data_IF_093361642684
#
_entry.id   IF_093361642684
#
_cell.length_a   1.000
_cell.length_b   1.000
_cell.length_c   1.000
_cell.angle_alpha   90.00
_cell.angle_beta   90.00
_cell.angle_gamma   90.00
#
_symmetry.space_group_name_H-M   'P 1'
#
loop_
_entity.id
_entity.type
_entity.pdbx_description
1 polymer ?
#
# COMPACT_ATOMS: atom_id res chain seq x y z
N UNK A 1 70.80 60.72 -20.79
CA UNK A 1 71.48 60.91 -19.36
C UNK A 1 70.35 59.98 -18.43
N UNK A 2 69.99 58.97 -18.13
CA UNK A 2 70.47 57.93 -17.62
C UNK A 2 70.29 57.72 -16.14
N UNK A 3 70.46 56.69 -15.44
CA UNK A 3 70.86 56.31 -14.27
C UNK A 3 69.33 55.93 -13.94
N UNK A 4 68.57 54.41 -13.51
CA UNK A 4 69.22 53.31 -12.81
C UNK A 4 68.77 53.93 -11.62
N UNK A 5 68.23 53.06 -10.64
CA UNK A 5 67.18 51.79 -10.45
C UNK A 5 66.72 51.30 -9.15
N UNK A 6 65.87 50.84 -9.24
CA UNK A 6 64.47 49.88 -8.46
C UNK A 6 64.98 50.25 -7.09
N UNK A 7 64.16 50.31 -6.68
CA UNK A 7 63.73 49.04 -4.97
C UNK A 7 62.55 49.89 -4.39
N UNK A 8 60.94 49.83 -4.33
CA UNK A 8 60.62 48.36 -3.81
C UNK A 8 60.14 48.60 -2.15
N UNK A 9 58.45 48.11 -2.20
CA UNK A 9 57.32 47.93 -0.58
C UNK A 9 57.48 49.31 -0.01
N UNK A 10 56.02 49.39 -0.52
CA UNK A 10 55.06 49.43 0.74
C UNK A 10 54.03 50.37 0.64
N UNK A 11 52.72 49.49 -0.16
CA UNK A 11 51.58 50.09 0.16
C UNK A 11 50.44 48.60 0.64
N UNK A 12 50.81 48.59 1.77
CA UNK A 12 49.99 46.91 2.34
C UNK A 12 48.26 47.51 2.72
N UNK A 13 47.74 46.82 2.02
CA UNK A 13 46.70 45.90 2.48
C UNK A 13 45.04 46.65 2.63
N UNK A 14 44.84 46.28 0.90
CA UNK A 14 43.22 46.08 0.10
C UNK A 14 43.16 44.83 0.87
N UNK A 15 42.10 44.05 1.43
CA UNK A 15 42.31 42.83 1.54
C UNK A 15 41.34 41.76 0.57
N UNK A 16 41.93 40.59 0.44
CA UNK A 16 41.28 39.78 -1.24
C UNK A 16 39.89 39.05 -0.03
N UNK A 17 38.99 39.43 -0.41
CA UNK A 17 37.52 38.20 -0.37
C UNK A 17 37.05 37.86 -1.94
N UNK A 18 37.75 37.09 -1.94
CA UNK A 18 37.77 36.33 -3.79
C UNK A 18 36.80 35.46 -3.50
N UNK A 19 35.62 35.49 -3.20
CA UNK A 19 35.00 33.98 -2.77
C UNK A 19 34.64 32.97 -4.30
N UNK A 20 35.43 31.70 -4.02
CA UNK A 20 35.66 30.89 -5.55
C UNK A 20 33.88 30.35 -5.39
N UNK A 21 33.25 31.18 -6.32
CA UNK A 21 31.82 30.72 -6.85
C UNK A 21 31.99 29.23 -7.50
N UNK A 22 32.19 28.27 -7.34
CA UNK A 22 32.29 27.27 -8.12
C UNK A 22 30.90 27.22 -9.16
N UNK A 23 31.49 26.75 -10.25
CA UNK A 23 30.35 26.14 -11.50
C UNK A 23 29.11 25.43 -10.71
N UNK A 24 27.79 25.73 -10.95
CA UNK A 24 27.14 24.70 -10.74
C UNK A 24 26.95 23.29 -11.28
N UNK A 25 27.27 22.37 -10.16
CA UNK A 25 27.08 21.08 -10.63
C UNK A 25 25.49 20.96 -11.37
N UNK A 26 26.12 20.28 -12.58
CA UNK A 26 25.03 19.41 -13.23
C UNK A 26 23.83 19.27 -12.50
N UNK A 27 22.93 19.76 -12.26
CA UNK A 27 21.83 18.94 -11.43
C UNK A 27 21.25 17.38 -11.88
N UNK A 28 21.74 16.47 -11.90
CA UNK A 28 21.12 15.24 -12.27
C UNK A 28 19.53 15.43 -11.88
N UNK A 29 18.65 15.31 -13.05
CA UNK A 29 17.54 15.31 -12.83
C UNK A 29 16.67 14.49 -12.14
N UNK A 30 15.99 15.25 -10.66
CA UNK A 30 15.61 14.72 -9.68
C UNK A 30 14.43 14.10 -10.78
N UNK A 31 14.64 12.32 -10.93
CA UNK A 31 13.52 11.66 -11.16
C UNK A 31 12.53 12.01 -10.55
N UNK A 32 11.73 12.75 -10.81
CA UNK A 32 10.35 13.12 -10.02
C UNK A 32 9.92 11.15 -10.32
N UNK A 33 9.73 10.67 -9.06
CA UNK A 33 9.37 9.56 -8.69
C UNK A 33 7.76 9.95 -7.87
N UNK A 34 7.16 11.35 -8.74
CA UNK A 34 5.88 11.73 -8.43
C UNK A 34 5.05 11.66 -9.75
N UNK A 35 5.31 10.73 -10.46
CA UNK A 35 3.52 10.44 -11.64
C UNK A 35 3.46 9.18 -10.99
N UNK A 36 2.30 9.35 -10.14
CA UNK A 36 1.37 7.88 -9.72
C UNK A 36 1.48 7.10 -11.03
N UNK A 37 2.06 6.21 -10.97
CA UNK A 37 2.10 5.12 -11.85
C UNK A 37 0.46 4.34 -11.51
N UNK A 38 -0.29 4.76 -12.72
CA UNK A 38 -1.98 4.52 -12.54
C UNK A 38 -1.61 2.69 -12.52
N UNK A 39 -2.25 2.53 -10.93
CA UNK A 39 -2.42 1.00 -10.36
C UNK A 39 -2.30 -0.02 -11.14
N UNK A 40 -0.75 -0.54 -11.15
CA UNK A 40 -0.15 -1.57 -12.43
C UNK A 40 0.14 -2.90 -11.47
N UNK A 41 -0.75 -3.41 -11.52
CA UNK A 41 -0.87 -5.19 -10.92
C UNK A 41 0.10 -5.87 -11.13
N UNK A 42 0.70 -6.37 -9.75
CA UNK A 42 2.08 -7.29 -10.35
C UNK A 42 2.20 -8.56 -9.56
N UNK A 43 3.01 -9.30 -9.56
CA UNK A 43 3.40 -9.84 -8.47
C UNK A 43 5.19 -9.98 -8.22
N UNK A 44 5.27 -9.97 -7.16
CA UNK A 44 6.87 -10.08 -6.57
C UNK A 44 7.29 -10.77 -5.93
N UNK A 45 8.19 -11.70 -6.25
CA UNK A 45 8.79 -12.84 -6.39
C UNK A 45 10.08 -12.73 -4.74
N UNK A 46 10.24 -13.74 -4.30
CA UNK A 46 10.85 -13.94 -3.54
C UNK A 46 12.71 -14.15 -3.77
N UNK A 47 12.66 -13.96 -4.79
CA UNK A 47 14.10 -14.03 -5.72
C UNK A 47 14.06 -12.61 -5.95
N UNK A 48 13.50 -11.71 -6.11
CA UNK A 48 13.53 -10.18 -6.42
C UNK A 48 12.50 -9.76 -8.14
N UNK A 49 12.68 -11.06 -8.47
CA UNK A 49 11.22 -10.58 -9.86
C UNK A 49 10.09 -10.19 -9.50
N UNK A 50 9.63 -9.11 -10.92
CA UNK A 50 8.31 -8.77 -10.33
C UNK A 50 7.48 -8.79 -12.02
N UNK A 51 6.34 -9.64 -11.96
CA UNK A 51 6.00 -9.85 -13.06
C UNK A 51 4.50 -8.70 -13.36
N UNK A 52 4.48 -8.12 -13.98
CA UNK A 52 3.16 -6.59 -14.26
C UNK A 52 2.20 -8.17 -15.09
N UNK A 53 1.13 -7.74 -14.76
CA UNK A 53 -0.05 -8.25 -15.12
C UNK A 53 -1.83 -7.74 -14.67
N UNK A 54 -2.42 -8.90 -14.63
CA UNK A 54 -3.67 -9.11 -14.34
C UNK A 54 -3.78 -10.32 -13.31
N UNK A 55 -4.48 -10.11 -11.98
CA UNK A 55 -4.99 -11.06 -11.12
C UNK A 55 -6.31 -12.07 -11.90
N UNK A 56 -6.45 -13.50 -12.04
CA UNK A 56 -7.07 -14.42 -12.45
C UNK A 56 -7.94 -14.99 -11.54
N UNK A 57 -6.98 -15.63 -10.50
CA UNK A 57 -7.80 -16.91 -9.86
C UNK A 57 -6.09 -16.93 -8.66
N UNK A 58 -7.05 -17.31 -7.81
CA UNK A 58 -5.86 -18.23 -6.52
C UNK A 58 -6.72 -19.47 -6.31
N UNK A 59 -5.82 -20.68 -6.19
CA UNK A 59 -5.82 -22.00 -5.84
C UNK A 59 -4.90 -22.39 -4.89
N UNK A 60 -5.55 -22.89 -4.10
CA UNK A 60 -4.51 -23.31 -2.79
C UNK A 60 -3.80 -24.38 -3.47
N UNK A 61 -4.60 -25.61 -4.30
CA UNK A 61 -3.88 -26.62 -4.71
C UNK A 61 -2.80 -26.32 -6.10
N UNK A 62 -3.25 -25.67 -6.26
CA UNK A 62 -2.76 -25.08 -8.06
C UNK A 62 -1.95 -24.12 -8.60
N UNK A 63 -2.61 -23.01 -7.31
CA UNK A 63 -1.60 -21.68 -6.88
C UNK A 63 -1.74 -20.68 -7.46
N UNK A 64 -1.20 -19.31 -7.84
CA UNK A 64 -2.17 -18.34 -8.50
C UNK A 64 -1.76 -18.18 -10.24
N UNK A 65 -2.82 -18.22 -10.62
CA UNK A 65 -3.54 -17.74 -11.77
C UNK A 65 -3.12 -16.46 -12.75
N UNK A 66 -2.29 -16.24 -13.13
CA UNK A 66 -1.78 -14.68 -13.66
C UNK A 66 -1.49 -14.21 -15.11
N UNK A 67 -2.15 -13.58 -15.69
CA UNK A 67 -2.06 -12.77 -17.33
C UNK A 67 -0.90 -11.95 -17.17
N UNK A 68 0.22 -11.96 -17.96
CA UNK A 68 1.25 -11.34 -18.69
C UNK A 68 1.51 -10.94 -20.03
N UNK A 69 1.15 -9.89 -19.86
CA UNK A 69 1.51 -8.98 -21.42
C UNK A 69 2.34 -9.75 -22.42
N UNK A 70 1.56 -10.23 -23.66
CA UNK A 70 2.35 -11.08 -24.30
C UNK A 70 2.74 -12.63 -23.99
N UNK A 71 2.18 -13.02 -22.77
CA UNK A 71 2.34 -14.53 -22.33
C UNK A 71 1.34 -14.79 -22.51
N UNK A 72 1.17 -16.16 -23.29
CA UNK A 72 0.12 -17.20 -23.41
C UNK A 72 0.51 -18.98 -23.14
N UNK A 73 0.06 -19.26 -22.58
CA UNK A 73 -1.30 -19.38 -21.89
C UNK A 73 -1.23 -18.34 -20.12
N UNK A 74 -1.77 -17.79 -19.33
CA UNK A 74 -1.98 -17.18 -18.48
C UNK A 74 -0.57 -18.09 -17.11
N UNK A 75 0.27 -17.14 -16.50
CA UNK A 75 1.07 -18.28 -15.96
C UNK A 75 0.43 -18.75 -14.57
N UNK A 76 1.07 -19.86 -13.99
CA UNK A 76 0.90 -20.88 -13.24
C UNK A 76 2.20 -20.15 -11.93
N UNK A 77 1.84 -19.31 -10.89
CA UNK A 77 2.91 -19.12 -9.61
C UNK A 77 2.36 -20.05 -8.52
N UNK A 78 3.52 -20.81 -8.51
CA UNK A 78 3.80 -21.61 -6.87
C UNK A 78 3.48 -20.44 -5.80
N UNK A 79 2.92 -20.60 -4.89
CA UNK A 79 2.51 -19.78 -4.05
C UNK A 79 3.77 -19.75 -2.94
N UNK A 80 4.66 -20.26 -2.93
CA UNK A 80 5.83 -20.40 -1.85
C UNK A 80 6.67 -19.81 -2.57
N UNK A 81 7.32 -19.29 -3.81
CA UNK A 81 7.76 -18.26 -4.22
C UNK A 81 7.39 -16.56 -4.75
N UNK A 82 5.85 -16.78 -4.20
CA UNK A 82 5.61 -15.17 -3.39
C UNK A 82 5.94 -14.41 -2.51
N UNK A 83 6.42 -13.15 -2.78
CA UNK A 83 6.41 -12.30 -1.59
C UNK A 83 5.26 -11.54 -1.52
N UNK A 84 4.81 -10.70 -2.57
CA UNK A 84 3.74 -9.84 -2.49
C UNK A 84 2.61 -9.98 -4.06
N UNK A 85 1.71 -10.00 -3.77
CA UNK A 85 1.01 -9.57 -4.93
C UNK A 85 0.11 -8.27 -4.35
N UNK A 86 0.20 -7.11 -6.01
CA UNK A 86 -0.52 -5.85 -5.54
C UNK A 86 -1.40 -6.18 -6.86
N UNK A 87 -2.80 -6.08 -6.55
CA UNK A 87 -3.74 -5.59 -7.13
C UNK A 87 -4.59 -4.16 -7.53
N UNK A 88 -5.03 -4.43 -8.38
CA UNK A 88 -6.00 -2.75 -8.23
C UNK A 88 -6.68 -2.62 -7.75
N UNK A 89 -6.55 -1.50 -6.41
CA UNK A 89 -7.46 -1.24 -5.44
C UNK A 89 -8.72 -0.79 -6.24
N UNK A 90 -10.01 -1.55 -5.84
CA UNK A 90 -11.29 -1.37 -6.63
C UNK A 90 -11.43 0.03 -5.37
N UNK A 91 -12.49 1.32 -5.83
CA UNK A 91 -12.95 2.53 -5.38
C UNK A 91 -12.88 2.34 -4.09
N UNK A 92 -12.43 3.28 -2.93
CA UNK A 92 -12.77 3.35 -1.71
C UNK A 92 -14.16 3.06 -0.99
N UNK A 93 -13.80 2.22 -0.23
CA UNK A 93 -15.52 1.41 0.86
C UNK A 93 -15.76 2.98 1.09
N UNK A 94 -17.32 2.87 0.69
CA UNK A 94 -18.10 4.65 1.06
C UNK A 94 -17.84 4.66 2.71
N UNK A 95 -17.83 6.41 2.97
CA UNK A 95 -17.82 6.34 4.55
C UNK A 95 -19.10 5.78 4.73
N UNK A 96 -18.48 5.23 5.98
CA UNK A 96 -19.52 4.60 7.06
C UNK A 96 -20.14 3.29 6.89
N UNK A 97 -18.76 2.58 6.65
CA UNK A 97 -18.82 0.96 6.71
C UNK A 97 -18.56 0.37 7.74
N UNK A 98 -18.75 -0.46 8.52
CA UNK A 98 -18.09 -1.42 9.50
C UNK A 98 -17.06 -2.37 9.17
N UNK A 99 -15.91 -2.27 10.27
CA UNK A 99 -15.17 -3.38 9.76
C UNK A 99 -14.96 -4.69 10.92
N UNK A 100 -14.68 -5.75 10.14
CA UNK A 100 -14.68 -6.68 10.78
C UNK A 100 -13.14 -7.29 11.24
N UNK A 101 -12.64 -7.37 12.27
CA UNK A 101 -11.22 -7.92 12.60
C UNK A 101 -11.56 -9.76 12.58
N UNK A 102 -10.72 -10.23 11.48
CA UNK A 102 -10.88 -11.62 11.91
C UNK A 102 -9.85 -12.23 12.90
N UNK A 103 -9.48 -13.40 13.61
CA UNK A 103 -8.86 -13.85 13.98
C UNK A 103 -7.30 -13.94 13.48
N UNK A 104 -7.39 -13.91 11.93
CA UNK A 104 -5.84 -14.38 11.33
C UNK A 104 -5.45 -12.87 11.39
N UNK A 105 -6.08 -11.38 11.81
CA UNK A 105 -5.43 -10.54 11.48
C UNK A 105 -5.87 -9.43 10.40
N UNK A 106 -6.65 -10.24 9.35
CA UNK A 106 -7.05 -9.54 8.28
C UNK A 106 -8.51 -9.18 8.97
N UNK A 107 -8.27 -8.05 8.38
CA UNK A 107 -9.70 -6.76 8.08
C UNK A 107 -10.80 -6.69 7.19
N UNK A 108 -11.90 -6.65 6.81
CA UNK A 108 -12.78 -6.81 6.12
C UNK A 108 -13.77 -5.63 6.25
N UNK A 109 -14.57 -4.68 5.49
CA UNK A 109 -15.11 -3.79 5.48
C UNK A 109 -16.41 -4.13 4.85
N UNK A 110 -17.55 -3.68 5.35
CA UNK A 110 -18.87 -3.74 4.57
C UNK A 110 -20.05 -3.14 5.59
N UNK A 111 -21.08 -3.55 4.85
CA UNK A 111 -22.15 -3.24 5.88
C UNK A 111 -22.48 -4.42 6.77
N UNK A 112 -22.39 -4.46 8.58
CA UNK A 112 -22.77 -4.98 8.96
C UNK A 112 -24.61 -5.45 8.62
N UNK A 113 -25.28 -6.35 8.83
CA UNK A 113 -26.56 -7.46 8.69
C UNK A 113 -26.97 -7.51 9.56
N UNK A 114 -26.14 -8.46 10.21
CA UNK A 114 -26.42 -9.18 11.32
C UNK A 114 -25.43 -9.85 12.00
N UNK A 115 -25.27 -10.09 13.46
CA UNK A 115 -24.32 -10.85 14.04
C UNK A 115 -25.03 -11.46 15.69
N UNK A 116 -24.92 -12.34 15.91
CA UNK A 116 -25.45 -13.33 17.08
C UNK A 116 -24.06 -13.73 17.70
N UNK A 117 -24.51 -15.48 18.09
CA UNK A 117 -23.66 -16.28 18.97
C UNK A 117 -22.66 -17.01 18.13
N UNK A 118 -23.50 -17.09 16.98
CA UNK A 118 -22.85 -18.32 15.95
C UNK A 118 -22.52 -17.81 14.79
N UNK A 119 -22.97 -16.67 14.13
CA UNK A 119 -22.53 -15.75 13.08
C UNK A 119 -22.68 -14.56 13.28
N UNK A 120 -21.68 -14.04 11.99
CA UNK A 120 -21.49 -12.62 11.59
C UNK A 120 -21.72 -12.60 10.02
N UNK A 121 -22.74 -11.63 9.66
CA UNK A 121 -23.00 -11.28 8.10
C UNK A 121 -23.03 -10.17 7.78
N UNK A 122 -21.89 -10.16 7.02
CA UNK A 122 -21.54 -8.90 6.45
C UNK A 122 -22.20 -8.45 4.73
N UNK A 123 -22.59 -7.34 4.35
CA UNK A 123 -22.52 -7.23 2.60
C UNK A 123 -21.50 -6.46 2.19
N UNK A 124 -20.43 -6.88 1.50
CA UNK A 124 -19.44 -5.62 1.18
C UNK A 124 -19.56 -5.55 -0.49
N UNK A 125 -18.66 -4.13 -1.07
CA UNK A 125 -19.14 -4.06 -2.07
C UNK A 125 -17.93 -4.66 -2.89
N UNK A 126 -17.19 -5.51 -2.72
CA UNK A 126 -16.34 -6.49 -3.19
C UNK A 126 -16.58 -7.91 -3.37
N UNK A 127 -17.31 -8.63 -2.70
CA UNK A 127 -17.51 -9.73 -2.42
C UNK A 127 -18.56 -10.17 -2.17
N UNK A 128 -19.74 -9.10 -2.16
CA UNK A 128 -21.25 -9.14 -1.70
C UNK A 128 -21.47 -9.69 -0.25
N UNK A 129 -22.21 -10.77 -0.39
CA UNK A 129 -22.79 -10.88 0.84
C UNK A 129 -22.12 -12.18 1.38
N UNK A 130 -21.00 -12.01 2.77
CA UNK A 130 -20.34 -12.98 3.47
C UNK A 130 -20.87 -13.08 4.57
N UNK A 131 -21.07 -15.04 5.30
CA UNK A 131 -21.04 -15.59 6.14
C UNK A 131 -20.08 -15.80 7.21
N UNK A 132 -19.85 -15.53 8.32
CA UNK A 132 -18.58 -16.06 9.24
C UNK A 132 -19.14 -16.82 9.67
N UNK A 133 -18.58 -17.61 10.89
CA UNK A 133 -18.30 -18.32 11.82
C UNK A 133 -18.40 -17.20 13.09
N UNK A 134 -19.26 -17.28 14.27
CA UNK A 134 -18.45 -16.19 15.07
C UNK A 134 -16.94 -16.05 16.02
N UNK A 135 -17.05 -17.26 15.88
CA UNK A 135 -15.41 -17.84 16.58
C UNK A 135 -14.37 -17.37 15.64
N UNK A 136 -14.54 -17.36 14.34
CA UNK A 136 -13.54 -16.65 13.24
C UNK A 136 -13.08 -15.19 13.50
N UNK A 137 -14.27 -14.60 14.38
CA UNK A 137 -14.34 -12.89 14.23
C UNK A 137 -13.46 -12.62 15.64
N UNK A 138 -12.87 -11.49 15.38
CA UNK A 138 -11.84 -11.56 17.02
C UNK A 138 -12.55 -9.65 17.49
N UNK A 139 -13.31 -8.94 16.60
CA UNK A 139 -13.77 -7.82 16.84
C UNK A 139 -15.14 -7.35 15.81
N UNK A 140 -15.60 -6.33 16.01
CA UNK A 140 -16.64 -6.03 15.10
C UNK A 140 -16.88 -4.18 15.89
N UNK A 141 -16.47 -3.74 14.82
CA UNK A 141 -16.34 -2.14 14.75
C UNK A 141 -17.27 -1.31 13.70
N UNK A 142 -18.88 -1.21 14.51
CA UNK A 142 -20.05 -0.70 13.72
C UNK A 142 -19.56 1.01 13.02
N UNK A 143 -19.77 1.16 12.16
CA UNK A 143 -19.74 2.25 10.99
C UNK A 143 -20.61 3.48 12.19
N UNK A 144 -19.79 4.68 12.35
CA UNK A 144 -20.76 5.52 13.25
C UNK A 144 -21.25 6.16 12.49
N UNK A 145 -22.51 6.26 12.61
CA UNK A 145 -23.27 7.01 11.89
C UNK A 145 -24.70 5.92 11.12
N UNK A 146 -23.95 5.10 11.26
CA UNK A 146 -25.32 3.57 10.33
C UNK A 146 -26.75 4.14 10.63
N UNK A 147 -27.61 4.21 10.10
CA UNK A 147 -28.99 4.25 10.67
C UNK A 147 -29.59 2.85 10.34
N UNK A 148 -28.52 2.13 10.05
CA UNK A 148 -28.95 0.26 10.05
C UNK A 148 -29.53 -0.18 11.29
N UNK A 149 -30.33 -0.61 11.27
CA UNK A 149 -30.39 -1.80 13.00
C UNK A 149 -29.99 -2.94 13.24
N UNK A 150 -28.48 -2.42 13.80
CA UNK A 150 -28.22 -3.69 14.29
C UNK A 150 -28.49 -4.27 15.17
N UNK A 151 -29.17 -5.15 14.98
CA UNK A 151 -30.13 -5.86 16.21
C UNK A 151 -28.50 -6.82 16.81
N UNK A 152 -28.03 -6.28 17.84
CA UNK A 152 -27.48 -7.18 18.49
C UNK A 152 -28.35 -8.42 19.21
N UNK A 153 -28.09 -9.21 19.45
CA UNK A 153 -28.73 -10.67 20.32
C UNK A 153 -27.67 -11.14 21.12
N UNK A 154 -27.57 -10.56 22.28
CA UNK A 154 -26.40 -11.82 22.98
C UNK A 154 -27.11 -12.25 23.91
N UNK A 155 -26.38 -13.06 24.68
CA UNK A 155 -26.71 -13.95 25.89
C UNK A 155 -27.99 -13.20 26.77
N UNK A 156 -29.31 -14.06 26.82
CA UNK A 156 -30.28 -13.67 27.82
C UNK A 156 -29.52 -13.80 29.18
N UNK A 157 -28.63 -14.66 29.78
CA UNK A 157 -28.39 -15.00 30.85
C UNK A 157 -26.97 -15.00 31.23
N UNK A 158 -26.41 -15.35 32.18
CA UNK A 158 -25.20 -14.74 33.01
C UNK A 158 -24.27 -15.54 32.95
N UNK A 159 -24.46 -17.01 32.28
CA UNK A 159 -23.89 -18.29 31.99
C UNK A 159 -23.67 -18.62 30.52
N UNK A 160 -24.06 -17.45 29.67
CA UNK A 160 -23.77 -17.74 27.71
C UNK A 160 -22.80 -16.91 27.66
N UNK A 161 -21.99 -15.63 28.71
CA UNK A 161 -20.60 -15.00 28.54
C UNK A 161 -19.56 -15.69 28.27
#
# INVERSE_FOLDING_TARGET
MSHFTRILLAHCLLALALQAARKPMISVPEMSMSKAGGNVEAVHMLNGDIISGKFIEFDPETGLKWEAANIKPALQIDPAGIDRVTVKGQPQAKASQSRILLNSGNELTGQLEFADADKVVINSWYAGRLEFKRTAIKAIIPASGSSGRVTFSGPKASDGW
#
